data_IF_349318024631
#
_entry.id   IF_349318024631
#
_cell.length_a   1.000
_cell.length_b   1.000
_cell.length_c   1.000
_cell.angle_alpha   90.00
_cell.angle_beta   90.00
_cell.angle_gamma   90.00
#
_symmetry.space_group_name_H-M   'P 1'
#
loop_
_entity.id
_entity.type
_entity.pdbx_description
1 polymer ?
#
# COMPACT_ATOMS: atom_id res chain seq x y z
N UNK A 1 2.27 4.99 8.33
CA UNK A 1 2.96 3.32 7.75
C UNK A 1 2.78 2.70 8.67
N UNK A 2 2.87 1.22 8.51
CA UNK A 2 2.95 0.60 9.79
C UNK A 2 4.23 -0.20 10.14
N UNK A 3 5.35 -0.29 8.85
CA UNK A 3 6.95 -0.46 9.44
C UNK A 3 7.54 0.07 10.07
N UNK A 4 7.84 0.10 11.33
CA UNK A 4 8.57 0.48 12.68
C UNK A 4 10.10 0.22 12.49
N UNK A 5 10.79 -0.90 11.69
CA UNK A 5 12.05 -1.10 12.02
C UNK A 5 12.03 -2.57 10.77
N UNK A 6 13.32 -2.19 10.90
CA UNK A 6 14.07 -3.54 9.96
C UNK A 6 14.88 -4.01 10.79
N UNK A 7 14.42 -5.72 10.74
CA UNK A 7 15.63 -6.27 11.86
C UNK A 7 16.43 -6.83 11.40
N UNK A 8 17.56 -6.66 12.46
CA UNK A 8 18.94 -6.91 11.87
C UNK A 8 20.38 -5.79 11.36
N UNK A 9 19.13 -4.71 11.41
CA UNK A 9 19.80 -3.42 11.53
C UNK A 9 19.85 -2.47 12.77
N UNK A 10 20.92 -1.90 12.81
CA UNK A 10 20.97 -0.68 13.44
C UNK A 10 19.79 0.18 13.47
N UNK A 11 19.05 1.16 14.61
CA UNK A 11 17.53 1.92 14.57
C UNK A 11 17.67 2.72 13.29
N UNK A 12 19.28 3.14 13.13
CA UNK A 12 19.52 4.68 12.66
C UNK A 12 19.79 4.20 10.85
N UNK A 13 20.47 2.91 11.07
CA UNK A 13 20.32 2.51 9.43
C UNK A 13 19.14 2.20 8.82
N UNK A 14 18.21 1.38 9.94
CA UNK A 14 16.91 0.84 9.78
C UNK A 14 15.84 2.15 9.40
N UNK A 15 16.19 3.55 10.12
CA UNK A 15 15.10 4.53 9.95
C UNK A 15 15.72 5.33 8.53
N UNK A 16 17.28 5.51 8.05
CA UNK A 16 17.40 6.08 6.73
C UNK A 16 16.81 5.10 5.89
N UNK A 17 17.18 3.84 5.82
CA UNK A 17 16.39 2.96 4.57
C UNK A 17 15.14 2.84 4.75
N UNK A 18 14.15 3.13 5.41
CA UNK A 18 12.74 3.27 5.65
C UNK A 18 12.38 4.52 4.95
N UNK A 19 13.30 5.52 5.28
CA UNK A 19 12.87 6.86 4.56
C UNK A 19 13.18 7.12 3.04
N UNK A 20 14.32 6.09 2.95
CA UNK A 20 14.91 6.36 1.33
C UNK A 20 13.39 5.51 0.63
N UNK A 21 12.89 4.37 1.11
CA UNK A 21 12.01 3.52 0.23
C UNK A 21 10.50 4.40 0.21
N UNK A 22 10.43 4.64 1.54
CA UNK A 22 9.57 6.35 1.46
C UNK A 22 8.96 7.03 0.62
N UNK A 23 10.05 7.67 0.58
CA UNK A 23 10.54 8.60 -0.68
C UNK A 23 10.30 8.42 -1.92
N UNK A 24 10.42 6.85 -2.37
CA UNK A 24 10.40 6.22 -3.39
C UNK A 24 8.87 5.60 -3.77
N UNK A 25 7.99 5.17 -2.64
CA UNK A 25 7.02 4.61 -3.04
C UNK A 25 5.60 5.93 -3.00
N UNK A 26 6.11 7.09 -1.99
CA UNK A 26 5.29 8.05 -2.33
C UNK A 26 5.80 9.24 -3.38
N UNK A 27 6.77 9.16 -4.21
CA UNK A 27 6.93 9.81 -5.57
C UNK A 27 5.32 10.28 -5.82
N UNK A 28 5.16 11.79 -6.27
CA UNK A 28 4.21 11.71 -7.05
C UNK A 28 4.00 11.14 -8.15
N UNK A 29 5.17 11.07 -9.06
CA UNK A 29 4.95 10.31 -10.17
C UNK A 29 4.87 8.73 -10.09
N UNK A 30 4.54 8.16 -9.01
CA UNK A 30 3.76 6.99 -8.82
C UNK A 30 2.92 6.78 -7.91
N UNK A 31 1.88 7.93 -7.83
CA UNK A 31 0.74 7.94 -7.25
C UNK A 31 -0.37 8.15 -8.60
N UNK A 32 -1.19 7.42 -8.45
CA UNK A 32 -2.48 7.67 -9.02
C UNK A 32 -3.38 7.94 -7.93
N UNK A 33 -4.41 8.75 -8.59
CA UNK A 33 -5.16 9.48 -7.74
C UNK A 33 -6.93 9.34 -8.03
N UNK A 34 -7.59 8.17 -7.88
CA UNK A 34 -9.04 8.03 -7.98
C UNK A 34 -10.00 9.31 -7.96
N UNK A 35 -10.62 10.22 -8.69
CA UNK A 35 -11.66 11.10 -8.14
C UNK A 35 -13.00 10.41 -8.46
N UNK A 36 -13.48 9.72 -7.40
CA UNK A 36 -14.51 8.93 -6.95
C UNK A 36 -16.06 9.81 -7.73
N UNK A 37 -16.77 8.61 -8.16
CA UNK A 37 -18.00 8.52 -8.66
C UNK A 37 -19.42 7.88 -8.71
N UNK A 38 -20.39 7.87 -8.78
CA UNK A 38 -21.22 7.00 -8.16
C UNK A 38 -21.21 6.05 -9.20
N UNK A 39 -21.13 4.84 -9.17
CA UNK A 39 -21.03 3.75 -9.92
C UNK A 39 -19.52 2.93 -10.16
N UNK A 40 -18.48 4.01 -9.75
CA UNK A 40 -16.86 3.82 -9.92
C UNK A 40 -16.58 2.33 -9.20
N UNK A 41 -15.62 2.06 -10.29
CA UNK A 41 -15.06 0.59 -9.65
C UNK A 41 -13.68 0.91 -9.77
N UNK A 42 -13.19 0.29 -9.02
CA UNK A 42 -11.23 0.40 -8.98
C UNK A 42 -10.76 -1.26 -8.32
N UNK A 43 -10.32 -1.48 -9.07
CA UNK A 43 -9.65 -3.19 -9.01
C UNK A 43 -8.10 -2.86 -8.92
N UNK A 44 -7.44 -3.20 -7.99
CA UNK A 44 -5.99 -3.02 -7.60
C UNK A 44 -5.42 -4.86 -7.11
N UNK A 45 -4.02 -4.90 -7.48
CA UNK A 45 -3.40 -5.79 -7.40
C UNK A 45 -2.86 -5.19 -6.05
N UNK A 46 -2.89 -5.99 -4.62
CA UNK A 46 -2.37 -5.87 -3.43
C UNK A 46 -0.93 -6.19 -3.24
N UNK A 47 -0.78 -6.70 -4.15
CA UNK A 47 1.19 -7.51 -4.07
C UNK A 47 2.14 -6.30 -4.53
N UNK A 48 1.53 -5.14 -5.17
CA UNK A 48 2.56 -4.00 -5.71
C UNK A 48 1.68 -2.88 -5.72
N UNK A 49 0.75 -2.62 -5.60
CA UNK A 49 0.55 -1.33 -4.69
C UNK A 49 0.40 -0.97 -3.51
N UNK A 50 0.87 -0.23 -3.13
CA UNK A 50 0.26 0.56 -1.66
C UNK A 50 -0.77 1.72 -2.04
N UNK A 51 -1.97 1.79 -0.50
CA UNK A 51 -2.89 2.23 -1.18
C UNK A 51 -3.45 3.06 0.24
N UNK A 52 -3.99 4.81 0.34
CA UNK A 52 -4.61 5.23 1.18
C UNK A 52 -5.39 6.01 0.81
N UNK A 53 -6.13 6.31 2.03
CA UNK A 53 -7.71 7.12 1.86
C UNK A 53 -6.61 8.71 2.19
N UNK A 54 -7.40 9.92 1.44
CA UNK A 54 -7.41 10.92 1.68
C UNK A 54 -8.57 11.27 2.81
N UNK A 55 -8.24 12.13 3.41
CA UNK A 55 -9.22 13.13 4.52
C UNK A 55 -10.25 13.27 3.88
N UNK A 56 -11.41 12.67 4.44
CA UNK A 56 -12.99 12.92 3.31
C UNK A 56 -13.46 14.21 4.31
N UNK A 57 -13.79 15.04 3.38
CA UNK A 57 -14.35 16.28 3.81
C UNK A 57 -15.37 16.12 4.52
N UNK A 58 -15.78 16.80 4.86
CA UNK A 58 -16.97 16.88 5.98
C UNK A 58 -18.61 16.99 5.75
N UNK A 59 -18.81 17.56 3.84
CA UNK A 59 -19.86 17.75 3.79
C UNK A 59 -20.80 16.38 3.12
N UNK A 60 -20.85 15.13 3.16
CA UNK A 60 -21.40 13.72 3.21
C UNK A 60 -20.79 12.53 3.22
N UNK A 61 -21.59 11.77 3.73
CA UNK A 61 -20.97 10.08 4.06
C UNK A 61 -20.82 10.05 3.17
N UNK A 62 -20.04 8.92 2.99
CA UNK A 62 -19.10 8.17 1.44
C UNK A 62 -19.05 6.53 2.48
N UNK A 63 -20.16 5.88 1.47
CA UNK A 63 -19.99 4.82 1.71
C UNK A 63 -19.35 3.62 0.68
N UNK A 64 -18.35 2.70 0.59
CA UNK A 64 -17.75 1.88 -0.64
C UNK A 64 -17.84 0.54 0.21
N UNK A 65 -18.30 -0.64 -1.05
CA UNK A 65 -18.08 -1.93 -1.00
C UNK A 65 -16.81 -2.10 -1.25
N UNK A 66 -16.10 -3.31 -0.30
CA UNK A 66 -14.64 -3.88 -0.69
C UNK A 66 -14.87 -5.64 -0.75
N UNK A 67 -14.47 -5.97 -1.63
CA UNK A 67 -13.89 -6.92 -1.85
C UNK A 67 -12.80 -7.71 -2.12
N UNK A 68 -12.40 -8.19 -1.05
CA UNK A 68 -10.68 -9.37 -1.17
C UNK A 68 -10.79 -10.60 -2.11
N UNK A 69 -10.25 -10.78 -3.16
CA UNK A 69 -10.27 -12.23 -3.34
C UNK A 69 -8.29 -12.13 -3.65
N UNK A 70 -8.28 -14.06 -3.55
CA UNK A 70 -6.92 -14.62 -3.28
C UNK A 70 -6.81 -15.48 -2.52
N UNK A 71 -6.59 -16.80 -2.78
CA UNK A 71 -6.26 -18.10 -2.28
C UNK A 71 -5.53 -18.03 -1.52
N UNK A 72 -4.30 -17.55 -1.62
CA UNK A 72 -2.66 -17.61 -1.62
C UNK A 72 -2.28 -16.24 -0.93
N UNK A 73 -1.54 -16.53 0.09
CA UNK A 73 -0.75 -15.66 0.62
C UNK A 73 0.04 -14.76 0.21
N UNK A 74 0.94 -13.54 0.62
CA UNK A 74 1.79 -13.22 -0.64
C UNK A 74 3.10 -14.06 -0.78
N UNK A 75 3.24 -15.02 0.36
CA UNK A 75 4.54 -15.62 0.40
C UNK A 75 4.11 -17.23 -1.04
N UNK A 76 2.83 -17.33 -0.85
CA UNK A 76 2.71 -18.43 -1.79
C UNK A 76 2.50 -17.80 -3.29
N UNK A 77 2.24 -16.87 -3.55
CA UNK A 77 2.06 -15.47 -4.70
C UNK A 77 4.00 -15.35 -5.11
N UNK A 78 4.78 -15.41 -4.29
CA UNK A 78 5.72 -14.72 -4.99
C UNK A 78 6.61 -15.14 -5.68
N UNK A 79 7.02 -15.03 -6.88
CA UNK A 79 8.24 -15.72 -8.10
C UNK A 79 9.09 -15.88 -7.86
N UNK A 80 9.80 -15.18 -6.54
CA UNK A 80 11.25 -15.45 -6.08
C UNK A 80 11.07 -16.42 -5.60
N UNK A 81 10.30 -16.91 -4.67
CA UNK A 81 10.12 -18.67 -3.62
C UNK A 81 10.74 -17.84 -2.89
N UNK A 82 9.69 -18.54 -1.45
CA UNK A 82 10.00 -17.71 -0.32
C UNK A 82 11.19 -18.84 0.30
N UNK A 83 12.90 -18.17 0.38
CA UNK A 83 13.45 -18.54 0.50
C UNK A 83 13.49 -19.25 2.33
N UNK A 84 13.21 -20.46 2.68
CA UNK A 84 13.61 -20.95 3.44
C UNK A 84 14.51 -20.80 4.29
#
# INVERSE_FOLDING_TARGET
>A
MQTVEILGLATEDSDALLDALFERLYDPANVYEHSWRTADLVVWDNLVVQHARRKVGELLPRTLRRVVFGEKTPWENWPYGASR
#
